data_IF_899396893971
#
_entry.id   IF_899396893971
#
_cell.length_a   1.000
_cell.length_b   1.000
_cell.length_c   1.000
_cell.angle_alpha   90.00
_cell.angle_beta   90.00
_cell.angle_gamma   90.00
#
_symmetry.space_group_name_H-M   'P 1'
#
loop_
_entity.id
_entity.type
_entity.pdbx_description
1 polymer ?
#
# COMPACT_ATOMS: atom_id res chain seq x y z
N UNK A 1 51.65 3.42 -30.13
CA UNK A 1 52.17 2.00 -28.85
C UNK A 1 51.08 0.82 -28.85
N UNK A 2 50.67 -0.04 -29.09
CA UNK A 2 49.90 -1.09 -29.79
C UNK A 2 50.55 -2.30 -28.24
N UNK A 3 49.66 -2.89 -27.76
CA UNK A 3 49.05 -3.84 -27.03
C UNK A 3 47.75 -4.19 -26.36
N UNK A 4 46.70 -4.72 -27.46
CA UNK A 4 46.57 -6.32 -27.93
C UNK A 4 47.55 -7.32 -27.20
N UNK A 5 46.26 -8.22 -26.70
CA UNK A 5 46.49 -9.75 -26.92
C UNK A 5 45.39 -10.23 -25.51
N UNK A 6 44.23 -10.76 -25.49
CA UNK A 6 43.83 -11.52 -26.40
C UNK A 6 42.36 -12.33 -26.23
N UNK A 7 41.72 -12.82 -27.05
CA UNK A 7 40.49 -13.25 -27.23
C UNK A 7 40.44 -14.92 -26.63
N UNK A 8 39.20 -15.39 -26.50
CA UNK A 8 39.10 -16.70 -26.67
C UNK A 8 37.46 -17.18 -26.51
N UNK A 9 36.23 -16.89 -27.38
CA UNK A 9 35.93 -17.82 -28.40
C UNK A 9 35.16 -19.14 -27.45
N UNK A 10 33.73 -19.32 -27.82
CA UNK A 10 32.78 -19.98 -27.76
C UNK A 10 32.17 -20.88 -26.78
N UNK A 11 30.95 -20.72 -26.65
CA UNK A 11 29.90 -22.27 -26.96
C UNK A 11 28.62 -21.90 -27.03
N UNK A 12 27.77 -21.84 -27.70
CA UNK A 12 26.21 -21.96 -27.81
C UNK A 12 25.83 -23.60 -27.83
N UNK A 13 25.25 -23.83 -26.86
CA UNK A 13 23.91 -25.45 -26.87
C UNK A 13 23.01 -24.63 -26.73
N UNK A 14 21.60 -24.65 -27.29
CA UNK A 14 20.31 -25.04 -27.61
C UNK A 14 20.10 -26.51 -26.81
N UNK A 15 18.57 -26.72 -26.36
CA UNK A 15 17.73 -27.87 -26.87
C UNK A 15 17.26 -28.15 -25.05
N UNK A 16 16.38 -28.68 -24.23
CA UNK A 16 15.53 -28.55 -24.99
C UNK A 16 13.70 -28.73 -23.93
N UNK A 17 12.83 -28.59 -24.58
CA UNK A 17 11.32 -28.28 -23.37
C UNK A 17 10.83 -29.80 -22.93
N UNK A 18 10.88 -30.09 -22.07
CA UNK A 18 9.69 -31.38 -21.92
C UNK A 18 8.44 -31.17 -21.82
N UNK A 19 8.18 -32.63 -23.09
CA UNK A 19 6.42 -32.56 -22.99
C UNK A 19 6.38 -33.45 -22.33
N UNK A 20 4.78 -33.75 -22.07
CA UNK A 20 3.77 -34.97 -21.76
C UNK A 20 2.68 -34.73 -22.59
N UNK A 21 2.43 -35.84 -23.47
CA UNK A 21 1.52 -35.61 -24.78
C UNK A 21 0.32 -35.98 -23.50
N UNK A 22 -0.90 -35.92 -24.74
CA UNK A 22 -1.91 -37.05 -24.23
C UNK A 22 -2.69 -37.01 -25.93
N UNK A 23 -3.13 -38.28 -26.08
CA UNK A 23 -3.54 -38.69 -27.77
C UNK A 23 -4.81 -38.09 -27.60
N UNK A 24 -5.44 -37.25 -28.72
CA UNK A 24 -6.93 -37.73 -29.41
C UNK A 24 -6.40 -38.77 -30.52
N UNK A 25 -7.07 -40.02 -31.17
CA UNK A 25 -9.10 -39.36 -31.77
C UNK A 25 -9.68 -40.97 -31.95
N UNK A 26 -11.18 -40.10 -31.90
CA UNK A 26 -11.85 -40.78 -32.86
C UNK A 26 -13.39 -41.23 -32.38
N UNK A 27 -14.00 -40.93 -32.85
CA UNK A 27 -15.62 -41.18 -33.25
C UNK A 27 -15.43 -42.33 -34.41
N UNK A 28 -16.46 -42.85 -35.05
CA UNK A 28 -18.15 -42.99 -34.97
C UNK A 28 -18.43 -44.63 -34.50
N UNK A 29 -19.58 -44.36 -34.07
CA UNK A 29 -20.85 -45.83 -34.43
C UNK A 29 -22.17 -45.35 -33.61
N UNK A 30 -23.37 -45.31 -34.76
CA UNK A 30 -24.30 -45.27 -34.08
C UNK A 30 -24.88 -46.75 -33.18
N UNK A 31 -25.79 -47.14 -31.92
CA UNK A 31 -26.21 -47.40 -31.79
C UNK A 31 -27.68 -46.95 -31.24
N UNK A 32 -28.96 -47.66 -32.16
CA UNK A 32 -29.86 -47.39 -32.16
C UNK A 32 -30.26 -48.23 -30.55
N UNK A 33 -30.96 -47.82 -29.63
CA UNK A 33 -31.79 -48.91 -28.72
C UNK A 33 -33.19 -48.22 -29.12
N UNK A 34 -33.77 -49.14 -29.05
CA UNK A 34 -35.48 -49.38 -28.94
C UNK A 34 -35.87 -49.24 -27.48
N UNK A 35 -37.77 -48.95 -27.02
CA UNK A 35 -38.11 -48.64 -25.98
C UNK A 35 -38.80 -49.55 -25.73
N UNK A 36 -38.65 -49.92 -24.40
CA UNK A 36 -39.79 -50.65 -23.77
C UNK A 36 -39.93 -50.80 -22.22
N UNK A 37 -41.27 -50.19 -21.51
CA UNK A 37 -40.94 -50.06 -20.94
C UNK A 37 -41.21 -50.87 -19.10
N UNK A 38 -40.83 -50.03 -18.18
CA UNK A 38 -41.64 -50.35 -16.75
C UNK A 38 -40.51 -51.10 -15.88
N UNK A 39 -40.09 -50.04 -15.27
CA UNK A 39 -40.36 -50.62 -13.26
C UNK A 39 -40.00 -49.44 -12.78
N UNK A 40 -40.64 -49.52 -11.75
CA UNK A 40 -41.73 -48.18 -10.84
C UNK A 40 -40.16 -48.02 -9.82
N UNK A 41 -39.98 -47.13 -9.91
CA UNK A 41 -38.73 -46.95 -8.61
C UNK A 41 -39.71 -45.65 -7.38
N UNK A 42 -39.50 -46.29 -6.05
CA UNK A 42 -40.04 -45.53 -5.19
C UNK A 42 -39.25 -44.36 -5.04
N UNK A 43 -39.67 -42.72 -5.05
CA UNK A 43 -38.74 -41.99 -5.07
C UNK A 43 -39.07 -41.47 -3.54
N UNK A 44 -37.99 -41.98 -2.61
CA UNK A 44 -37.42 -41.46 -1.45
C UNK A 44 -37.02 -40.19 -1.67
N UNK A 45 -38.16 -39.02 -0.49
CA UNK A 45 -37.68 -37.96 -0.68
C UNK A 45 -36.64 -37.65 0.45
N UNK A 46 -35.41 -37.54 0.14
CA UNK A 46 -34.20 -37.05 0.80
C UNK A 46 -34.03 -35.24 1.01
N UNK A 47 -34.76 -35.19 2.11
CA UNK A 47 -34.33 -33.88 2.50
C UNK A 47 -33.03 -32.74 2.43
N UNK A 48 -33.24 -32.28 1.33
CA UNK A 48 -31.63 -31.64 1.11
C UNK A 48 -31.76 -30.48 2.26
N UNK A 49 -30.48 -31.07 3.18
CA UNK A 49 -30.08 -30.20 4.28
C UNK A 49 -29.42 -29.32 3.12
N UNK A 50 -29.80 -27.99 3.43
CA UNK A 50 -29.44 -26.56 3.08
C UNK A 50 -28.29 -26.00 3.77
N UNK A 51 -26.71 -27.08 3.25
CA UNK A 51 -25.59 -26.32 4.08
C UNK A 51 -25.96 -25.04 3.95
N UNK A 52 -25.76 -24.55 5.69
CA UNK A 52 -25.62 -23.13 5.76
C UNK A 52 -23.86 -22.93 5.17
N UNK A 53 -24.04 -22.19 4.04
CA UNK A 53 -22.85 -21.57 3.66
C UNK A 53 -22.49 -20.13 5.00
N UNK A 54 -21.83 -20.14 5.95
CA UNK A 54 -21.26 -19.54 6.87
C UNK A 54 -20.06 -18.75 5.91
N UNK A 55 -20.48 -17.45 5.75
CA UNK A 55 -19.52 -16.18 5.03
C UNK A 55 -19.22 -16.29 6.08
N UNK A 56 -17.68 -16.70 5.78
CA UNK A 56 -16.10 -15.99 6.04
C UNK A 56 -16.37 -14.47 6.75
N UNK A 57 -16.73 -13.86 7.88
CA UNK A 57 -16.70 -12.65 8.02
C UNK A 57 -15.34 -11.74 7.94
N UNK A 58 -14.75 -11.89 6.77
CA UNK A 58 -13.62 -11.41 6.48
C UNK A 58 -13.57 -10.04 7.24
N UNK A 59 -12.98 -10.41 8.50
CA UNK A 59 -12.79 -9.33 9.47
C UNK A 59 -11.73 -7.97 8.50
N UNK A 60 -12.31 -6.86 8.57
CA UNK A 60 -11.77 -5.55 7.70
C UNK A 60 -10.31 -5.27 7.65
N UNK A 61 -9.72 -5.46 6.27
CA UNK A 61 -8.33 -4.99 6.54
C UNK A 61 -7.70 -4.32 7.39
N UNK A 62 -7.03 -4.63 8.42
CA UNK A 62 -6.28 -4.18 9.37
C UNK A 62 -5.92 -2.40 9.41
N UNK A 63 -5.03 -2.88 7.93
CA UNK A 63 -4.29 -1.08 7.05
C UNK A 63 -5.80 -0.93 6.72
N UNK A 64 -6.33 0.66 6.66
CA UNK A 64 -6.86 1.17 5.71
C UNK A 64 -5.42 2.22 4.63
N UNK A 65 -5.65 2.31 4.00
CA UNK A 65 -4.96 3.51 3.18
C UNK A 65 -5.67 4.17 1.88
N UNK A 66 -5.68 5.40 1.77
CA UNK A 66 -5.84 6.23 0.79
C UNK A 66 -4.93 7.11 0.24
N UNK A 67 -4.87 7.21 -1.08
CA UNK A 67 -3.84 8.35 -1.53
C UNK A 67 -4.85 9.53 -1.91
N UNK A 68 -4.58 10.75 -1.61
CA UNK A 68 -5.79 11.64 -1.88
C UNK A 68 -4.55 12.83 -3.28
N UNK A 69 -5.04 13.60 -3.73
CA UNK A 69 -3.99 14.23 -4.64
C UNK A 69 -4.72 15.89 -4.87
N UNK A 70 -3.89 16.93 -4.39
CA UNK A 70 -4.03 17.85 -4.47
C UNK A 70 -3.45 18.71 -6.07
N UNK A 71 -4.29 19.51 -7.08
CA UNK A 71 -4.27 19.32 -8.55
C UNK A 71 -3.01 20.44 -8.54
N UNK A 72 -2.95 21.58 -7.79
CA UNK A 72 -2.22 23.10 -8.04
C UNK A 72 -0.65 22.42 -7.93
N UNK A 73 -0.32 22.07 -6.30
CA UNK A 73 1.02 21.51 -6.25
C UNK A 73 1.31 19.84 -6.56
N UNK A 74 0.57 19.32 -7.14
CA UNK A 74 0.69 18.22 -7.80
C UNK A 74 1.13 17.39 -6.25
N UNK A 75 0.96 17.60 -5.34
CA UNK A 75 1.24 16.84 -3.99
C UNK A 75 0.04 15.53 -3.45
N UNK A 76 1.14 14.35 -3.59
CA UNK A 76 0.24 13.51 -2.77
C UNK A 76 -0.31 13.41 -1.08
N UNK A 77 -0.95 13.71 -0.64
CA UNK A 77 -1.54 13.38 0.60
C UNK A 77 -2.02 12.05 0.96
N UNK A 78 -1.35 11.08 2.03
CA UNK A 78 -1.84 10.07 2.05
C UNK A 78 -2.29 9.86 3.58
N UNK A 79 -3.49 8.93 3.43
CA UNK A 79 -4.32 8.46 4.82
C UNK A 79 -4.15 7.46 5.34
N UNK A 80 -3.30 6.95 6.34
CA UNK A 80 -3.42 5.40 6.95
C UNK A 80 -3.92 5.50 8.13
N UNK A 81 -4.94 4.21 8.85
CA UNK A 81 -5.46 4.30 9.59
C UNK A 81 -5.33 2.71 10.09
N UNK A 82 -5.57 2.12 11.32
CA UNK A 82 -5.83 0.99 11.42
C UNK A 82 -6.99 0.68 11.99
N UNK A 83 -7.84 -0.05 10.95
CA UNK A 83 -9.53 -0.34 10.93
C UNK A 83 -9.57 -1.75 12.36
N UNK A 84 -8.43 -1.92 12.37
CA UNK A 84 -8.62 -3.40 13.28
C UNK A 84 -8.82 -2.51 15.42
N UNK A 85 -8.04 -1.47 14.88
CA UNK A 85 -8.29 -1.48 17.10
C UNK A 85 -9.20 -0.41 16.86
N UNK A 86 -10.21 -0.40 18.11
CA UNK A 86 -11.38 -0.23 18.19
C UNK A 86 -11.62 1.47 18.27
N UNK A 87 -10.48 2.32 18.65
CA UNK A 87 -10.18 3.86 18.21
C UNK A 87 -10.19 4.12 16.90
N UNK A 88 -9.66 3.46 15.82
CA UNK A 88 -9.54 3.56 14.64
C UNK A 88 -7.97 4.67 14.39
N UNK A 89 -7.27 4.57 15.24
CA UNK A 89 -6.13 5.46 14.73
C UNK A 89 -5.46 5.75 13.46
N UNK A 90 -5.50 7.04 13.42
CA UNK A 90 -5.03 7.23 12.19
C UNK A 90 -4.06 8.53 12.07
N UNK A 91 -3.46 8.34 10.55
CA UNK A 91 -2.30 10.09 10.36
C UNK A 91 -2.51 9.93 8.83
N UNK A 92 -2.14 11.59 8.72
CA UNK A 92 -2.01 12.23 7.40
C UNK A 92 -0.11 12.17 7.45
N UNK A 93 0.15 12.07 6.01
CA UNK A 93 1.26 12.40 5.47
C UNK A 93 1.32 13.52 4.16
N UNK A 94 2.05 14.28 4.87
CA UNK A 94 2.16 15.70 3.38
C UNK A 94 0.79 16.38 3.38
N UNK A 95 -0.31 16.41 4.41
CA UNK A 95 -1.38 17.06 4.12
C UNK A 95 -1.17 18.54 3.37
N UNK A 96 -1.93 18.82 2.67
CA UNK A 96 -1.89 20.70 2.38
C UNK A 96 -2.73 21.45 2.61
N UNK A 97 -2.13 22.76 3.27
CA UNK A 97 -3.28 23.38 3.64
C UNK A 97 -4.77 23.76 2.68
N UNK A 98 -4.52 24.07 1.56
CA UNK A 98 -6.30 23.73 0.70
C UNK A 98 -7.17 22.63 0.82
N UNK A 99 -6.58 21.75 1.02
CA UNK A 99 -7.28 20.54 1.10
C UNK A 99 -7.71 19.91 2.46
N UNK A 100 -7.02 20.37 3.36
CA UNK A 100 -7.53 20.43 4.76
C UNK A 100 -9.50 19.65 5.37
N UNK A 101 -9.74 20.62 4.50
CA UNK A 101 -11.51 20.27 5.31
C UNK A 101 -11.69 18.92 4.23
N UNK A 102 -11.51 18.84 3.03
CA UNK A 102 -11.35 17.53 2.45
C UNK A 102 -11.25 16.29 3.14
N UNK A 103 -9.86 16.67 3.95
CA UNK A 103 -9.12 15.72 4.75
C UNK A 103 -10.30 14.82 5.59
N UNK A 104 -9.95 15.90 6.30
CA UNK A 104 -11.23 16.32 7.92
C UNK A 104 -12.33 15.64 7.64
N UNK A 105 -12.81 15.52 6.40
CA UNK A 105 -14.57 15.14 6.06
C UNK A 105 -14.20 13.87 5.86
N UNK A 106 -13.00 13.36 4.96
CA UNK A 106 -13.14 11.81 4.73
C UNK A 106 -12.65 11.22 5.88
N UNK A 107 -11.89 11.54 6.93
CA UNK A 107 -11.89 11.42 8.66
C UNK A 107 -12.61 10.87 9.29
N UNK A 108 -13.69 12.11 9.41
CA UNK A 108 -14.96 11.98 9.99
C UNK A 108 -15.87 10.87 9.02
N UNK A 109 -15.68 10.69 8.08
CA UNK A 109 -16.98 9.92 7.36
C UNK A 109 -16.55 8.53 7.60
N UNK A 110 -14.93 8.30 7.95
CA UNK A 110 -15.16 6.71 8.19
C UNK A 110 -14.70 6.51 8.98
N UNK A 111 -14.69 7.46 10.39
CA UNK A 111 -15.15 7.39 11.76
C UNK A 111 -13.28 7.09 12.25
N UNK A 112 -12.61 7.70 11.29
CA UNK A 112 -11.43 7.47 12.35
C UNK A 112 -10.65 8.72 13.07
N UNK A 113 -9.77 8.27 13.98
CA UNK A 113 -8.99 9.12 14.65
C UNK A 113 -7.45 9.27 14.77
N UNK A 114 -7.88 10.83 13.96
CA UNK A 114 -6.63 11.27 13.51
C UNK A 114 -5.84 12.07 15.07
N UNK A 115 -4.42 11.12 15.00
CA UNK A 115 -3.29 11.51 15.73
C UNK A 115 -2.22 12.27 15.65
N UNK A 116 -1.75 12.31 14.21
CA UNK A 116 -0.88 12.52 13.38
C UNK A 116 -1.22 13.10 12.32
N UNK A 117 -0.51 14.70 12.14
CA UNK A 117 -0.33 15.29 10.75
C UNK A 117 0.96 15.36 10.31
N UNK A 118 1.69 14.95 9.71
CA UNK A 118 2.82 14.67 9.17
C UNK A 118 3.56 15.00 8.16
N UNK A 119 5.04 15.59 7.94
CA UNK A 119 5.55 15.72 6.76
C UNK A 119 7.32 14.68 6.32
N UNK A 120 7.47 14.24 5.10
CA UNK A 120 8.17 13.99 4.77
C UNK A 120 9.56 14.73 4.78
N UNK A 121 9.24 15.97 4.66
CA UNK A 121 10.38 17.36 4.72
C UNK A 121 9.58 19.03 4.68
N UNK A 122 10.59 19.78 4.48
CA UNK A 122 10.12 21.14 4.14
C UNK A 122 9.27 20.97 2.87
N UNK A 123 8.17 21.43 2.62
CA UNK A 123 7.79 21.82 1.27
C UNK A 123 7.75 23.09 0.67
N UNK A 124 8.36 23.08 -0.43
CA UNK A 124 8.53 24.37 -1.22
C UNK A 124 7.49 25.16 -2.46
N UNK A 125 6.76 23.82 -2.45
CA UNK A 125 5.67 23.66 -3.85
C UNK A 125 3.94 23.91 -3.30
N UNK A 126 4.13 23.68 -1.21
CA UNK A 126 2.99 24.03 -0.93
C UNK A 126 3.23 24.39 0.25
N UNK A 127 2.19 24.99 1.21
CA UNK A 127 2.08 25.60 2.50
C UNK A 127 1.23 24.27 3.50
N UNK A 128 2.09 23.43 4.29
CA UNK A 128 1.49 22.67 5.07
C UNK A 128 0.28 22.57 5.53
N UNK A 129 -0.49 21.40 5.44
CA UNK A 129 -1.65 21.70 6.31
C UNK A 129 -1.57 21.28 7.53
N UNK A 130 -0.79 20.95 8.37
CA UNK A 130 -0.71 20.82 10.00
C UNK A 130 -1.20 21.23 11.19
N UNK A 131 -0.71 22.48 10.49
CA UNK A 131 -1.38 23.47 11.18
C UNK A 131 -2.31 23.88 11.51
N UNK A 132 -2.96 24.07 10.03
CA UNK A 132 -4.52 24.32 10.31
C UNK A 132 -5.70 23.26 11.15
N UNK A 133 -4.42 21.72 10.43
CA UNK A 133 -5.50 20.36 11.32
C UNK A 133 -5.28 20.65 12.88
N UNK A 134 -4.35 20.87 13.79
CA UNK A 134 -4.14 21.47 14.83
C UNK A 134 -5.41 22.20 15.49
N UNK A 135 -5.48 23.26 14.77
CA UNK A 135 -6.63 24.08 15.03
C UNK A 135 -7.98 23.69 15.07
N UNK A 136 -7.93 22.45 14.12
CA UNK A 136 -9.44 22.37 13.79
C UNK A 136 -9.47 20.97 14.28
N UNK A 137 -8.46 19.85 14.90
CA UNK A 137 -8.91 18.67 15.55
C UNK A 137 -8.00 18.98 16.50
N UNK A 138 -8.54 19.16 18.10
CA UNK A 138 -7.47 18.70 19.63
C UNK A 138 -7.12 18.00 19.49
N UNK A 139 -5.47 17.69 19.75
CA UNK A 139 -5.13 16.53 20.10
C UNK A 139 -4.05 16.27 19.19
N UNK A 140 -4.49 16.39 17.94
CA UNK A 140 -3.86 15.95 17.00
C UNK A 140 -2.12 16.63 16.35
N UNK A 141 -1.02 15.67 16.67
CA UNK A 141 0.31 16.41 16.80
C UNK A 141 1.08 16.33 15.43
N UNK A 142 1.59 17.95 15.20
CA UNK A 142 2.26 17.66 13.30
C UNK A 142 3.68 16.81 13.82
N UNK A 143 4.48 16.13 12.52
CA UNK A 143 5.45 15.43 13.13
C UNK A 143 6.27 15.95 12.32
N UNK A 144 7.68 16.16 12.08
CA UNK A 144 8.46 16.59 11.10
C UNK A 144 9.92 15.94 11.67
N UNK A 145 10.90 15.59 10.51
CA UNK A 145 12.38 15.38 10.86
C UNK A 145 13.09 16.19 11.74
N UNK A 146 13.55 16.58 13.20
CA UNK A 146 14.42 17.14 13.88
C UNK A 146 15.48 17.48 12.48
N UNK A 147 16.20 16.73 11.87
CA UNK A 147 17.04 17.31 10.74
C UNK A 147 16.88 18.75 9.63
N UNK A 148 15.14 18.74 9.28
CA UNK A 148 14.65 19.98 8.65
C UNK A 148 14.78 21.10 9.71
N UNK A 149 14.88 21.41 10.92
CA UNK A 149 15.00 22.64 11.01
C UNK A 149 13.57 23.60 11.63
N UNK A 150 12.94 22.61 11.33
CA UNK A 150 11.43 23.51 11.36
C UNK A 150 10.72 23.49 12.19
N UNK A 151 9.49 23.73 13.02
CA UNK A 151 8.88 23.53 13.94
C UNK A 151 7.61 22.55 13.82
N UNK A 152 7.64 21.66 15.03
CA UNK A 152 6.33 20.74 14.94
C UNK A 152 6.48 20.43 16.65
N UNK A 153 5.07 19.62 16.70
CA UNK A 153 4.97 19.00 18.18
C UNK A 153 5.81 17.85 18.93
N UNK A 154 6.11 17.02 17.49
CA UNK A 154 7.07 16.22 17.57
C UNK A 154 8.10 15.81 16.80
N UNK A 155 9.22 15.90 17.10
CA UNK A 155 10.65 15.50 15.92
C UNK A 155 10.86 13.93 16.23
N UNK A 156 11.17 13.56 14.64
CA UNK A 156 11.90 12.56 14.60
C UNK A 156 13.35 12.07 13.96
N UNK A 157 14.28 10.99 14.66
CA UNK A 157 15.01 10.84 14.05
C UNK A 157 15.63 9.61 13.49
N UNK A 158 16.25 9.23 12.65
CA UNK A 158 16.22 7.78 11.86
C UNK A 158 15.96 6.89 12.91
N UNK A 159 15.72 5.68 12.59
CA UNK A 159 15.31 4.63 13.27
C UNK A 159 13.62 4.63 14.52
N UNK A 160 13.24 5.93 14.28
CA UNK A 160 12.08 5.98 15.12
C UNK A 160 10.93 5.62 14.52
N UNK A 161 10.12 4.67 15.52
CA UNK A 161 8.58 4.27 15.12
C UNK A 161 7.88 5.14 15.27
N UNK A 162 6.77 5.24 14.28
CA UNK A 162 5.34 6.03 14.28
C UNK A 162 4.65 4.99 14.92
N UNK A 163 3.90 4.80 15.87
CA UNK A 163 2.82 3.82 15.72
C UNK A 163 1.53 4.62 15.65
N UNK A 164 0.41 3.75 14.91
CA UNK A 164 -0.97 4.31 15.04
C UNK A 164 -1.45 2.84 15.35
N UNK A 165 -2.01 2.62 16.87
CA UNK A 165 -2.80 1.08 16.91
C UNK A 165 -1.68 0.23 17.12
N UNK A 166 -1.92 -1.09 16.33
CA UNK A 166 -0.79 -1.99 16.21
C UNK A 166 0.22 -2.02 14.66
N UNK A 167 -0.05 -0.91 14.55
CA UNK A 167 0.96 -0.74 12.98
C UNK A 167 1.80 0.65 12.91
N UNK A 168 3.01 0.77 12.30
CA UNK A 168 3.78 1.43 12.61
C UNK A 168 4.35 2.09 11.10
N UNK A 169 5.15 2.89 11.14
CA UNK A 169 6.01 3.57 10.46
C UNK A 169 7.42 3.64 10.80
N UNK A 170 8.42 3.20 10.24
CA UNK A 170 9.76 3.10 10.49
C UNK A 170 10.23 4.53 9.66
N UNK A 171 11.00 5.17 10.30
CA UNK A 171 11.67 6.34 9.81
C UNK A 171 13.32 6.41 9.31
N UNK A 172 13.06 6.74 8.08
CA UNK A 172 14.58 6.47 7.31
C UNK A 172 15.09 7.87 6.75
N UNK A 173 16.25 8.31 7.30
CA UNK A 173 16.81 9.34 6.98
C UNK A 173 16.90 9.22 5.41
N UNK A 174 15.90 10.19 4.25
CA UNK A 174 16.93 10.20 3.07
C UNK A 174 16.67 11.51 2.54
N UNK A 175 18.07 12.32 3.19
CA UNK A 175 18.25 13.65 2.33
C UNK A 175 18.83 13.64 1.01
N UNK A 176 18.81 14.87 0.42
CA UNK A 176 18.78 14.99 -0.95
C UNK A 176 18.54 16.21 -1.24
N UNK A 177 17.12 15.89 -1.37
CA UNK A 177 16.37 16.85 -2.08
C UNK A 177 16.29 18.09 -0.81
N UNK A 178 16.27 17.70 0.52
CA UNK A 178 16.20 18.46 1.27
C UNK A 178 17.03 17.72 2.48
N UNK A 179 18.12 18.86 3.49
CA UNK A 179 18.78 17.80 4.25
C UNK A 179 17.51 17.48 5.39
N UNK A 180 15.97 17.82 5.75
CA UNK A 180 15.41 17.39 6.57
C UNK A 180 14.15 16.10 6.05
N UNK A 181 14.60 15.41 4.73
CA UNK A 181 14.30 14.33 4.40
C UNK A 181 14.28 13.31 4.67
N UNK A 182 13.16 12.74 4.73
CA UNK A 182 12.28 11.55 5.44
C UNK A 182 11.76 10.80 4.69
N UNK A 183 12.06 8.84 4.42
CA UNK A 183 10.80 8.16 4.52
C UNK A 183 10.46 7.50 5.11
N UNK A 184 8.93 7.47 5.35
CA UNK A 184 8.25 6.43 6.08
C UNK A 184 8.15 5.40 5.34
N UNK A 185 7.96 4.26 6.22
CA UNK A 185 8.04 2.88 5.69
C UNK A 185 7.04 2.00 6.58
N UNK A 186 6.42 1.19 6.15
CA UNK A 186 5.42 0.40 6.91
C UNK A 186 6.39 -0.96 7.85
N UNK A 187 6.22 -0.98 9.00
CA UNK A 187 7.04 -1.84 9.51
C UNK A 187 7.26 -3.16 9.21
N UNK A 188 8.42 -4.16 9.33
CA UNK A 188 8.46 -5.39 9.21
C UNK A 188 8.52 -6.75 9.74
N UNK A 189 7.83 -6.17 10.50
CA UNK A 189 7.22 -7.44 11.53
C UNK A 189 5.86 -7.83 10.89
N UNK A 190 5.65 -9.47 11.32
CA UNK A 190 4.82 -10.35 10.78
C UNK A 190 2.87 -10.08 10.65
N UNK A 191 2.79 -8.75 11.43
CA UNK A 191 1.47 -8.30 11.74
C UNK A 191 1.00 -7.34 11.11
N UNK A 192 2.31 -6.71 10.22
CA UNK A 192 2.44 -5.07 9.67
C UNK A 192 2.22 -5.76 8.00
N UNK A 193 1.74 -4.29 7.53
CA UNK A 193 1.27 -4.47 6.15
C UNK A 193 2.41 -5.25 4.83
N UNK A 194 2.26 -6.19 4.11
CA UNK A 194 2.90 -6.81 2.94
C UNK A 194 1.91 -6.60 1.98
N UNK A 195 2.71 -6.17 0.71
CA UNK A 195 4.35 -5.50 0.79
C UNK A 195 4.34 -4.40 1.75
N UNK A 196 5.57 -4.50 1.92
CA UNK A 196 5.28 -3.39 2.81
C UNK A 196 5.67 -1.87 2.22
N UNK A 197 5.29 -0.56 2.35
CA UNK A 197 4.85 0.54 1.54
C UNK A 197 5.75 1.48 2.24
N UNK A 198 6.58 2.51 1.12
CA UNK A 198 7.20 3.52 1.58
C UNK A 198 7.18 4.97 1.07
N UNK A 199 7.01 5.97 1.93
CA UNK A 199 6.14 7.10 1.33
C UNK A 199 7.74 7.94 1.43
N UNK A 200 8.16 8.19 0.21
CA UNK A 200 9.63 8.51 -0.22
C UNK A 200 9.81 10.06 -0.25
N UNK A 201 8.98 10.90 0.24
CA UNK A 201 8.60 11.91 0.35
C UNK A 201 9.15 13.01 -2.02
N UNK A 202 9.81 13.64 -1.51
CA UNK A 202 10.90 13.86 -2.84
C UNK A 202 12.24 13.35 -3.16
N UNK A 203 12.65 12.50 -2.13
CA UNK A 203 13.84 11.62 -2.38
C UNK A 203 13.62 10.80 -3.63
N UNK A 204 12.67 10.34 -3.84
CA UNK A 204 12.42 9.41 -4.56
C UNK A 204 11.01 9.93 -5.52
N UNK A 205 10.70 10.05 -7.00
CA UNK A 205 9.40 10.53 -7.32
C UNK A 205 9.27 8.77 -8.73
N UNK A 206 8.15 8.60 -8.85
CA UNK A 206 7.86 7.53 -10.23
C UNK A 206 8.59 8.07 -11.67
N UNK A 207 9.44 7.11 -11.29
CA UNK A 207 10.54 7.41 -12.70
C UNK A 207 11.37 8.93 -12.20
N UNK A 208 11.48 9.34 -11.23
CA UNK A 208 12.53 10.29 -11.34
C UNK A 208 12.94 10.69 -9.83
N UNK A 209 13.50 11.61 -9.54
CA UNK A 209 13.71 12.60 -7.52
C UNK A 209 13.61 13.85 -7.68
N UNK A 210 13.27 14.42 -6.61
CA UNK A 210 13.40 15.64 -6.31
C UNK A 210 14.31 16.13 -6.87
N UNK A 211 14.42 17.72 -7.37
CA UNK A 211 15.52 18.68 -7.29
C UNK A 211 16.66 18.45 -6.32
N UNK A 212 17.79 18.98 -6.11
CA UNK A 212 18.86 18.88 -5.10
C UNK A 212 19.65 20.55 -4.95
N UNK A 213 19.21 21.77 -5.76
CA UNK A 213 19.67 23.06 -6.62
C UNK A 213 19.45 23.77 -5.34
N UNK A 214 18.53 23.38 -4.15
CA UNK A 214 17.78 24.11 -2.90
C UNK A 214 17.86 23.57 -1.58
N UNK A 215 18.07 24.22 -0.63
CA UNK A 215 18.04 23.52 0.67
C UNK A 215 16.96 24.79 1.07
N UNK A 216 15.89 23.96 1.80
CA UNK A 216 14.57 24.27 2.47
C UNK A 216 14.84 23.96 4.02
#
# INVERSE_FOLDING_TARGET
MLLNVGTFIRSATRFSPFIITHSSPSSPSSFCFSFSPKQTVSFALQSSQMASFTTLSQSPPKLLFRQLFEKESSTYTYLLADCSHPDKPALLIDPVDRTVDRDLNLVKELGLKLIYAMNTHVHADHVTGTGLIKGKVPGVKSVISKASGSKADVFVEPGDKISFGDLFLEVRATPGHTMGCVTYVTGDGPDQPQPRMAFTGDALLIRGCGRTDFQV
#
